data_IF_172684009533
#
_entry.id   IF_172684009533
#
_cell.length_a   1.000
_cell.length_b   1.000
_cell.length_c   1.000
_cell.angle_alpha   90.00
_cell.angle_beta   90.00
_cell.angle_gamma   90.00
#
_symmetry.space_group_name_H-M   'P 1'
#
loop_
_entity.id
_entity.type
_entity.pdbx_description
1 polymer ?
#
# COMPACT_ATOMS: atom_id res chain seq x y z
N UNK A 1 -7.68 49.55 11.26
CA UNK A 1 -8.31 48.69 10.45
C UNK A 1 -8.66 47.54 10.60
N UNK A 2 -7.45 46.87 11.55
CA UNK A 2 -7.59 45.67 12.21
C UNK A 2 -8.87 45.77 13.08
N UNK A 3 -8.68 46.84 14.25
CA UNK A 3 -10.42 47.18 14.43
C UNK A 3 -11.90 46.92 14.16
N UNK A 4 -12.06 47.51 13.10
CA UNK A 4 -13.12 47.75 12.19
C UNK A 4 -13.43 46.61 11.71
N UNK A 5 -12.34 46.27 10.74
CA UNK A 5 -12.97 44.85 10.36
C UNK A 5 -13.03 43.61 11.56
N UNK A 6 -12.40 43.45 12.83
CA UNK A 6 -12.93 42.81 13.80
C UNK A 6 -14.49 43.27 14.29
N UNK A 7 -14.52 44.28 14.90
CA UNK A 7 -15.80 45.10 14.81
C UNK A 7 -17.31 44.29 13.74
N UNK A 8 -16.95 44.15 12.55
CA UNK A 8 -17.81 43.65 11.20
C UNK A 8 -17.42 41.81 11.30
N UNK A 9 -16.47 41.22 11.55
CA UNK A 9 -16.52 39.92 11.84
C UNK A 9 -16.64 39.26 13.09
N UNK A 10 -16.89 39.98 13.87
CA UNK A 10 -16.60 39.20 15.11
C UNK A 10 -17.68 38.20 15.24
N UNK A 11 -19.10 38.25 15.15
CA UNK A 11 -20.15 37.57 14.91
C UNK A 11 -19.69 36.22 14.13
N UNK A 12 -19.34 36.53 12.73
CA UNK A 12 -19.00 35.34 11.87
C UNK A 12 -17.79 34.15 12.73
N UNK A 13 -16.92 35.15 13.26
CA UNK A 13 -15.66 34.21 14.15
C UNK A 13 -16.36 33.35 15.02
N UNK A 14 -17.10 33.72 15.77
CA UNK A 14 -18.26 33.34 17.26
C UNK A 14 -18.80 31.79 16.08
N UNK A 15 -19.77 32.31 15.02
CA UNK A 15 -20.49 31.48 14.40
C UNK A 15 -19.51 30.11 13.39
N UNK A 16 -18.17 30.47 13.28
CA UNK A 16 -17.37 29.43 12.98
C UNK A 16 -16.59 28.71 14.13
N UNK A 17 -16.82 29.42 15.02
CA UNK A 17 -15.73 28.74 16.12
C UNK A 17 -17.11 27.75 16.71
N UNK A 18 -18.09 28.11 16.49
CA UNK A 18 -19.23 27.15 17.32
C UNK A 18 -19.46 26.40 16.18
N UNK A 19 -18.97 25.91 15.04
CA UNK A 19 -19.58 25.52 14.19
C UNK A 19 -18.83 24.30 13.85
N UNK A 20 -17.16 24.72 14.38
CA UNK A 20 -15.76 23.69 14.61
C UNK A 20 -15.95 22.87 15.34
N UNK A 21 -16.30 23.40 16.69
CA UNK A 21 -16.63 22.93 18.16
C UNK A 21 -17.51 21.94 17.94
N UNK A 22 -19.03 22.06 17.30
CA UNK A 22 -19.93 21.47 16.96
C UNK A 22 -19.03 19.83 16.33
N UNK A 23 -18.34 19.72 15.06
CA UNK A 23 -18.02 19.18 13.93
C UNK A 23 -16.86 18.56 14.42
N UNK A 24 -15.76 18.65 15.64
CA UNK A 24 -14.77 18.46 16.12
C UNK A 24 -14.48 16.94 16.01
N UNK A 25 -15.42 16.12 16.75
CA UNK A 25 -15.56 14.98 17.61
C UNK A 25 -15.29 14.43 16.00
N UNK A 26 -15.39 14.43 14.74
CA UNK A 26 -15.62 13.63 13.61
C UNK A 26 -14.00 13.44 13.33
N UNK A 27 -13.28 14.48 13.44
CA UNK A 27 -11.57 14.29 13.14
C UNK A 27 -11.20 12.84 12.93
N UNK A 28 -11.31 12.41 14.04
CA UNK A 28 -10.37 11.20 14.79
C UNK A 28 -11.18 9.82 14.61
N UNK A 29 -12.66 9.45 13.96
CA UNK A 29 -13.14 8.69 13.58
C UNK A 29 -12.57 8.38 12.36
N UNK A 30 -12.59 9.87 11.13
CA UNK A 30 -12.22 10.06 10.23
C UNK A 30 -10.90 9.51 9.63
N UNK A 31 -10.16 9.84 10.37
CA UNK A 31 -8.54 9.43 10.20
C UNK A 31 -8.34 7.83 10.55
N UNK A 32 -8.90 7.54 11.60
CA UNK A 32 -8.47 6.23 11.85
C UNK A 32 -9.27 4.98 10.80
N UNK A 33 -10.71 5.32 10.83
CA UNK A 33 -11.46 4.85 9.95
C UNK A 33 -10.70 4.77 8.14
N UNK A 34 -10.15 5.73 7.85
CA UNK A 34 -9.37 5.97 6.66
C UNK A 34 -7.70 4.80 6.48
N UNK A 35 -7.52 4.70 7.74
CA UNK A 35 -6.09 4.16 8.00
C UNK A 35 -6.82 2.53 8.10
N UNK A 36 -7.50 1.96 8.75
CA UNK A 36 -8.36 0.84 9.01
C UNK A 36 -8.46 0.35 7.42
N UNK A 37 -9.84 1.07 6.56
CA UNK A 37 -9.72 0.71 4.96
C UNK A 37 -8.63 0.55 3.98
N UNK A 38 -7.46 0.88 4.88
CA UNK A 38 -6.21 0.75 3.97
C UNK A 38 -5.29 -0.05 4.49
N UNK A 39 -5.44 -0.58 5.66
CA UNK A 39 -5.07 -1.70 6.48
C UNK A 39 -5.76 -3.15 5.81
N UNK A 40 -6.71 -2.79 5.57
CA UNK A 40 -7.65 -4.24 5.19
C UNK A 40 -7.70 -4.02 3.65
N UNK A 41 -7.45 -3.01 2.68
CA UNK A 41 -6.99 -3.52 1.05
C UNK A 41 -5.34 -3.86 1.46
N UNK A 42 -4.86 -3.14 1.85
CA UNK A 42 -3.10 -4.41 1.79
C UNK A 42 -3.33 -5.78 2.06
N UNK A 43 -4.06 -5.88 3.41
CA UNK A 43 -4.69 -7.41 3.75
C UNK A 43 -5.36 -8.13 2.34
N UNK A 44 -5.67 -7.64 1.47
CA UNK A 44 -6.75 -7.82 0.77
C UNK A 44 -5.40 -8.05 -0.81
N UNK A 45 -4.68 -7.30 -0.89
CA UNK A 45 -3.72 -7.62 -1.78
C UNK A 45 -2.48 -9.25 -2.14
N UNK A 46 -2.60 -9.54 -1.50
CA UNK A 46 -2.59 -11.44 -1.81
C UNK A 46 -3.52 -12.10 -1.41
N UNK A 47 -4.88 -12.15 -1.28
CA UNK A 47 -5.89 -12.85 -1.81
C UNK A 47 -6.20 -12.13 -3.02
N UNK A 48 -6.21 -11.66 -3.36
CA UNK A 48 -6.44 -11.04 -5.15
C UNK A 48 -5.58 -11.75 -5.99
N UNK A 49 -4.11 -11.62 -5.29
CA UNK A 49 -2.85 -12.45 -6.05
C UNK A 49 -2.89 -14.37 -6.21
N UNK A 50 -3.53 -14.75 -5.14
CA UNK A 50 -4.04 -16.21 -4.70
C UNK A 50 -5.52 -16.63 -5.83
N UNK A 51 -6.14 -15.57 -6.33
CA UNK A 51 -7.09 -15.41 -7.21
C UNK A 51 -6.93 -15.31 -8.51
N UNK A 52 -6.12 -14.48 -8.67
CA UNK A 52 -5.15 -14.75 -9.97
C UNK A 52 -4.58 -15.22 -10.48
N UNK A 53 -3.86 -16.19 -9.77
CA UNK A 53 -2.87 -17.34 -9.87
C UNK A 53 -3.87 -18.58 -10.12
N UNK A 54 -4.90 -18.91 -9.29
CA UNK A 54 -6.02 -19.82 -9.39
C UNK A 54 -6.60 -19.47 -10.68
N UNK A 55 -7.53 -18.62 -11.22
CA UNK A 55 -7.53 -18.36 -12.41
C UNK A 55 -6.94 -18.27 -13.29
N UNK A 56 -5.40 -18.09 -13.35
CA UNK A 56 -4.73 -18.31 -14.62
C UNK A 56 -4.21 -19.76 -14.54
N UNK A 57 -4.11 -20.59 -13.36
CA UNK A 57 -4.48 -22.43 -13.65
C UNK A 57 -5.55 -22.62 -13.96
N UNK A 58 -7.15 -22.12 -13.49
CA UNK A 58 -8.00 -22.94 -14.16
C UNK A 58 -8.17 -22.79 -15.97
N UNK A 59 -7.72 -20.97 -16.29
CA UNK A 59 -7.08 -21.37 -17.99
C UNK A 59 -6.61 -22.15 -18.59
N UNK A 60 -5.27 -22.51 -18.27
CA UNK A 60 -4.53 -22.88 -18.17
C UNK A 60 -4.69 -24.36 -19.03
N UNK A 61 -5.61 -25.07 -17.53
CA UNK A 61 -5.98 -26.18 -18.04
C UNK A 61 -7.14 -26.49 -18.74
N UNK A 62 -7.93 -25.05 -19.19
CA UNK A 62 -9.25 -25.57 -19.98
C UNK A 62 -8.79 -25.46 -22.07
N UNK A 63 -7.72 -24.20 -21.64
CA UNK A 63 -6.76 -24.25 -22.85
C UNK A 63 -5.91 -25.73 -22.98
N UNK A 64 -5.25 -26.07 -22.55
CA UNK A 64 -4.96 -27.83 -22.44
C UNK A 64 -6.47 -28.92 -22.90
N UNK A 65 -7.22 -28.48 -22.73
CA UNK A 65 -8.49 -29.79 -22.87
C UNK A 65 -8.68 -28.91 -24.16
N UNK A 66 -9.00 -27.89 -24.84
CA UNK A 66 -8.94 -27.36 -26.42
C UNK A 66 -8.49 -28.26 -26.74
N UNK A 67 -6.85 -27.83 -26.92
CA UNK A 67 -5.89 -28.35 -27.64
C UNK A 67 -5.97 -29.46 -27.73
N UNK A 68 -6.37 -30.72 -26.99
CA UNK A 68 -6.31 -31.89 -27.21
C UNK A 68 -7.80 -31.98 -28.00
N UNK A 69 -8.90 -31.32 -27.78
CA UNK A 69 -9.70 -31.82 -28.29
C UNK A 69 -9.88 -31.17 -29.90
N UNK A 70 -9.08 -30.13 -30.21
CA UNK A 70 -8.70 -29.33 -31.24
C UNK A 70 -8.04 -30.78 -33.04
N UNK A 71 -7.97 -31.81 -32.11
CA UNK A 71 -6.38 -32.63 -32.42
C UNK A 71 -7.49 -33.85 -33.80
N UNK A 72 -7.92 -33.39 -34.97
CA UNK A 72 -9.12 -34.19 -35.64
C UNK A 72 -9.22 -35.32 -36.19
N UNK A 73 -7.78 -35.76 -36.80
CA UNK A 73 -7.14 -36.63 -37.17
C UNK A 73 -5.97 -38.08 -36.32
N UNK A 74 -5.70 -37.40 -35.39
CA UNK A 74 -4.76 -37.32 -34.91
C UNK A 74 -5.26 -38.25 -33.64
N UNK A 75 -6.61 -37.93 -33.36
CA UNK A 75 -7.76 -38.63 -32.32
C UNK A 75 -7.84 -39.82 -32.20
N UNK A 76 -8.20 -40.05 -33.48
CA UNK A 76 -8.99 -41.85 -34.27
C UNK A 76 -7.18 -42.65 -33.71
N UNK A 77 -6.26 -42.41 -34.47
CA UNK A 77 -5.33 -43.16 -34.10
C UNK A 77 -4.53 -43.26 -32.70
N UNK A 78 -4.77 -41.98 -31.76
CA UNK A 78 -4.42 -41.84 -30.53
C UNK A 78 -5.40 -42.91 -29.22
N UNK A 79 -7.04 -43.07 -29.78
CA UNK A 79 -8.12 -43.82 -28.55
C UNK A 79 -7.28 -44.90 -29.09
N UNK A 80 -6.66 -45.78 -29.05
CA UNK A 80 -5.75 -47.10 -29.84
C UNK A 80 -4.59 -46.67 -28.47
N UNK A 81 -3.95 -45.44 -28.08
CA UNK A 81 -3.29 -45.59 -27.46
C UNK A 81 -3.17 -44.87 -25.90
N UNK A 82 -3.22 -46.04 -25.03
CA UNK A 82 -3.96 -45.17 -23.18
C UNK A 82 -3.72 -43.93 -22.57
N UNK A 83 -2.44 -43.08 -23.02
CA UNK A 83 -1.76 -42.28 -22.92
C UNK A 83 -2.60 -40.92 -23.54
N UNK A 84 -3.06 -40.88 -24.23
CA UNK A 84 -4.04 -39.63 -24.79
C UNK A 84 -5.57 -39.56 -23.91
N UNK A 85 -6.28 -40.45 -23.26
CA UNK A 85 -7.23 -41.10 -22.45
C UNK A 85 -6.36 -40.69 -20.96
N UNK A 86 -5.36 -41.07 -20.42
CA UNK A 86 -5.11 -40.39 -19.55
C UNK A 86 -4.43 -38.81 -19.27
N UNK A 87 -3.90 -38.46 -20.33
CA UNK A 87 -3.86 -37.52 -20.49
C UNK A 87 -5.20 -36.04 -20.03
N UNK A 88 -6.21 -36.65 -21.07
CA UNK A 88 -7.62 -36.17 -21.24
C UNK A 88 -8.32 -35.79 -19.61
N UNK A 89 -7.93 -37.37 -19.15
CA UNK A 89 -8.45 -37.73 -17.57
C UNK A 89 -7.99 -36.53 -16.49
N UNK A 90 -6.41 -36.81 -16.85
CA UNK A 90 -5.82 -35.43 -15.79
C UNK A 90 -6.61 -34.35 -16.04
N UNK A 91 -6.37 -33.96 -17.14
CA UNK A 91 -6.86 -32.28 -17.76
C UNK A 91 -8.03 -32.14 -16.87
N UNK A 92 -9.19 -32.92 -17.16
CA UNK A 92 -10.72 -32.92 -16.25
C UNK A 92 -10.90 -33.20 -14.81
N UNK A 93 -9.76 -34.20 -14.16
CA UNK A 93 -9.18 -33.94 -12.71
C UNK A 93 -8.58 -31.81 -12.20
N UNK A 94 -7.68 -31.99 -13.30
CA UNK A 94 -7.21 -30.66 -13.08
C UNK A 94 -7.78 -29.30 -13.65
N UNK A 95 -8.79 -29.55 -14.28
CA UNK A 95 -10.00 -28.63 -14.06
C UNK A 95 -10.75 -28.40 -12.82
N UNK A 96 -11.20 -29.73 -12.67
CA UNK A 96 -11.91 -29.80 -11.12
C UNK A 96 -11.53 -29.56 -9.83
N UNK A 97 -10.05 -29.42 -9.63
CA UNK A 97 -8.97 -28.91 -8.78
C UNK A 97 -9.02 -27.30 -8.39
N UNK A 98 -8.60 -26.66 -10.39
CA UNK A 98 -8.51 -25.48 -10.21
C UNK A 98 -9.78 -24.65 -10.09
N UNK A 99 -11.07 -24.92 -10.48
CA UNK A 99 -11.81 -24.63 -10.20
C UNK A 99 -12.54 -24.64 -8.34
N UNK A 100 -12.28 -25.64 -8.40
CA UNK A 100 -12.57 -25.37 -6.38
C UNK A 100 -11.44 -24.81 -5.40
N UNK A 101 -10.08 -24.18 -6.24
CA UNK A 101 -9.46 -23.51 -5.72
C UNK A 101 -9.97 -22.33 -6.05
N UNK A 102 -10.53 -21.64 -7.26
CA UNK A 102 -11.61 -20.30 -7.69
C UNK A 102 -12.49 -20.06 -6.66
N UNK A 103 -12.87 -20.67 -6.56
CA UNK A 103 -14.12 -20.76 -5.70
C UNK A 103 -14.39 -20.43 -4.29
N UNK A 104 -13.05 -21.40 -3.61
CA UNK A 104 -12.16 -21.00 -2.25
C UNK A 104 -11.68 -19.52 -2.12
N UNK A 105 -10.96 -19.16 -3.20
CA UNK A 105 -10.21 -18.08 -3.21
C UNK A 105 -11.68 -17.01 -3.39
N UNK A 106 -12.22 -16.72 -3.83
CA UNK A 106 -13.24 -16.24 -3.96
C UNK A 106 -14.09 -15.78 -3.51
N UNK A 107 -14.70 -16.77 -2.49
CA UNK A 107 -14.94 -16.78 -0.87
C UNK A 107 -14.27 -15.83 -0.16
N UNK A 108 -13.16 -15.99 -0.12
CA UNK A 108 -12.26 -15.21 0.75
C UNK A 108 -11.98 -13.81 0.18
N UNK A 109 -12.27 -13.59 -0.86
CA UNK A 109 -12.11 -12.41 -1.51
C UNK A 109 -13.63 -11.34 -1.63
N UNK A 110 -14.61 -12.25 -1.70
CA UNK A 110 -15.66 -12.20 -1.23
C UNK A 110 -16.07 -11.19 0.10
N UNK A 111 -15.28 -12.04 1.36
CA UNK A 111 -15.55 -11.73 2.53
C UNK A 111 -14.77 -10.67 3.20
N UNK A 112 -13.86 -10.31 2.16
CA UNK A 112 -12.46 -9.27 2.59
C UNK A 112 -13.44 -8.01 1.83
N UNK A 113 -13.67 -8.07 0.69
CA UNK A 113 -14.52 -7.06 0.28
C UNK A 113 -15.83 -6.48 0.97
N UNK A 114 -16.93 -7.39 1.66
CA UNK A 114 -17.13 -7.37 2.34
C UNK A 114 -16.96 -5.82 3.75
N UNK A 115 -15.94 -6.83 4.35
CA UNK A 115 -15.20 -6.06 5.66
C UNK A 115 -14.91 -4.82 5.30
N UNK A 116 -14.07 -4.47 4.21
CA UNK A 116 -13.99 -3.19 3.44
C UNK A 116 -15.06 -2.15 3.46
N UNK A 117 -16.11 -2.41 2.49
CA UNK A 117 -17.62 -2.08 2.84
C UNK A 117 -18.64 -1.89 3.77
N UNK A 118 -18.21 -2.38 5.04
CA UNK A 118 -18.92 -1.92 6.12
C UNK A 118 -18.28 -1.06 6.87
N UNK A 119 -17.21 -0.90 6.50
CA UNK A 119 -16.42 0.28 6.94
C UNK A 119 -16.63 1.50 5.92
N UNK A 120 -16.11 1.16 4.55
CA UNK A 120 -16.44 2.31 3.93
C UNK A 120 -17.33 3.34 3.67
N UNK A 121 -19.29 2.34 3.89
CA UNK A 121 -19.99 2.94 3.95
C UNK A 121 -20.69 4.10 5.20
N UNK A 122 -20.53 3.36 6.88
CA UNK A 122 -20.43 4.79 7.66
C UNK A 122 -19.48 5.55 6.92
N UNK A 123 -18.59 5.65 6.61
CA UNK A 123 -17.12 6.32 6.58
C UNK A 123 -17.63 7.57 5.78
N UNK A 124 -18.21 7.29 4.46
CA UNK A 124 -18.20 8.22 3.59
C UNK A 124 -19.29 9.60 4.30
N UNK A 125 -20.18 9.32 4.86
CA UNK A 125 -20.96 10.35 6.12
C UNK A 125 -19.95 11.15 6.90
N UNK A 126 -19.16 10.57 7.58
CA UNK A 126 -17.54 11.41 8.67
C UNK A 126 -17.05 12.13 7.85
N UNK A 127 -16.81 11.79 6.39
CA UNK A 127 -15.99 12.39 5.32
C UNK A 127 -16.59 13.67 4.71
N UNK A 128 -17.50 13.37 4.85
CA UNK A 128 -18.61 14.82 4.15
C UNK A 128 -18.50 15.68 5.58
N UNK A 129 -18.55 15.20 6.67
CA UNK A 129 -18.80 16.18 8.06
C UNK A 129 -17.27 16.56 8.36
N UNK A 130 -16.44 15.80 7.81
CA UNK A 130 -14.86 15.89 8.27
C UNK A 130 -14.46 17.22 7.21
N UNK A 131 -14.92 17.29 5.86
CA UNK A 131 -14.31 18.26 4.57
C UNK A 131 -14.84 19.16 5.13
N UNK A 132 -16.26 19.75 5.80
CA UNK A 132 -16.86 20.70 6.65
C UNK A 132 -16.09 21.18 7.43
N UNK A 133 -15.91 20.48 8.03
CA UNK A 133 -14.46 20.66 9.86
C UNK A 133 -13.14 21.75 8.71
N UNK A 134 -12.80 20.96 8.35
CA UNK A 134 -11.52 21.60 7.19
C UNK A 134 -11.83 22.56 6.62
N UNK A 135 -12.95 22.95 5.60
CA UNK A 135 -13.60 24.34 5.41
C UNK A 135 -13.66 25.31 6.34
N UNK A 136 -14.42 25.01 7.69
CA UNK A 136 -14.75 25.87 8.88
C UNK A 136 -13.26 26.24 9.40
N UNK A 137 -12.69 25.38 9.78
CA UNK A 137 -10.83 25.98 10.03
C UNK A 137 -10.13 26.72 9.16
N UNK A 138 -10.22 26.65 7.75
CA UNK A 138 -9.83 27.21 6.72
C UNK A 138 -10.29 29.02 6.98
N UNK A 139 -11.72 28.73 6.45
CA UNK A 139 -12.30 30.33 6.78
C UNK A 139 -12.06 30.70 7.85
N UNK A 140 -12.12 30.12 9.25
CA UNK A 140 -12.20 31.03 10.54
C UNK A 140 -10.26 31.51 10.41
N UNK A 141 -9.55 30.64 10.16
CA UNK A 141 -7.73 30.83 9.92
C UNK A 141 -7.18 32.40 9.42
N UNK A 142 -8.10 32.38 7.88
CA UNK A 142 -8.16 33.28 7.15
C UNK A 142 -8.39 34.43 7.58
N UNK A 143 -9.75 34.88 8.27
CA UNK A 143 -10.44 35.53 9.20
C UNK A 143 -9.79 36.24 9.46
N UNK A 144 -8.83 35.25 10.72
CA UNK A 144 -8.46 35.87 12.04
C UNK A 144 -6.81 36.38 11.41
N UNK A 145 -5.94 35.73 10.40
CA UNK A 145 -5.00 36.39 9.56
C UNK A 145 -4.82 37.40 9.21
N UNK A 146 -6.17 38.45 8.36
CA UNK A 146 -6.88 39.61 7.60
C UNK A 146 -6.34 40.26 9.07
N UNK A 147 -6.97 39.73 10.25
CA UNK A 147 -7.15 40.83 11.20
C UNK A 147 -5.50 40.65 12.41
N UNK A 148 -4.68 39.89 12.19
CA UNK A 148 -3.93 39.75 12.83
C UNK A 148 -2.50 40.30 11.73
N UNK A 149 -2.62 40.73 11.04
CA UNK A 149 -1.53 41.20 10.08
C UNK A 149 -0.36 41.92 10.58
N UNK A 150 -0.69 42.99 11.36
CA UNK A 150 0.18 43.75 11.98
C UNK A 150 0.35 43.56 13.55
N UNK A 151 -0.06 42.46 14.32
CA UNK A 151 -0.43 42.25 15.95
C UNK A 151 0.49 41.19 15.95
N UNK A 152 1.28 41.26 17.25
CA UNK A 152 2.65 40.65 18.11
C UNK A 152 2.05 40.28 19.02
N UNK A 153 1.87 38.80 19.18
CA UNK A 153 0.82 38.39 20.44
C UNK A 153 1.86 37.61 21.18
N UNK A 154 2.52 37.56 22.04
CA UNK A 154 3.64 36.14 23.19
C UNK A 154 2.93 35.07 22.60
N UNK A 155 1.31 34.40 23.21
CA UNK A 155 0.58 33.48 23.46
C UNK A 155 0.38 32.79 21.87
N UNK A 156 0.27 34.11 21.05
CA UNK A 156 -0.33 33.83 19.44
C UNK A 156 0.99 32.80 18.69
N UNK A 157 2.25 33.27 19.12
CA UNK A 157 3.44 32.90 18.49
C UNK A 157 3.85 31.62 19.08
N UNK A 158 3.51 30.95 20.12
CA UNK A 158 4.03 30.20 20.78
C UNK A 158 2.90 28.95 20.22
N UNK A 159 2.17 29.01 19.85
CA UNK A 159 0.61 28.45 19.51
C UNK A 159 0.89 28.25 18.04
N UNK A 160 1.29 29.43 17.29
CA UNK A 160 1.71 28.80 15.65
C UNK A 160 2.88 28.20 15.33
N UNK A 161 4.09 28.31 16.62
CA UNK A 161 5.54 27.72 16.49
C UNK A 161 4.89 26.03 16.59
N UNK A 162 3.94 25.69 17.12
CA UNK A 162 3.53 24.21 17.20
C UNK A 162 3.19 23.93 16.90
N UNK A 163 1.92 24.71 16.17
CA UNK A 163 1.46 23.94 14.89
C UNK A 163 2.09 24.40 13.49
N UNK A 164 3.27 24.59 13.10
CA UNK A 164 3.97 24.75 12.57
C UNK A 164 5.15 23.29 12.47
N UNK A 165 5.84 23.28 14.34
CA UNK A 165 6.31 21.89 14.19
C UNK A 165 5.22 21.06 13.89
N UNK A 166 3.98 20.80 14.25
CA UNK A 166 3.53 19.37 14.01
C UNK A 166 3.33 19.65 12.36
N UNK A 167 2.98 20.31 11.34
CA UNK A 167 2.93 20.63 9.73
C UNK A 167 3.93 20.00 9.71
N UNK A 168 5.45 20.29 10.02
CA UNK A 168 6.66 19.70 9.37
C UNK A 168 7.12 18.72 9.87
N UNK A 169 6.30 18.08 11.07
CA UNK A 169 6.37 16.52 11.27
C UNK A 169 5.78 15.66 10.26
N UNK A 170 4.47 15.90 10.28
CA UNK A 170 3.67 15.27 9.22
C UNK A 170 4.20 15.77 7.32
N UNK A 171 5.03 16.54 7.19
CA UNK A 171 5.71 16.59 6.27
C UNK A 171 6.61 15.42 6.34
N UNK A 172 7.70 15.98 7.21
CA UNK A 172 8.68 14.38 7.33
C UNK A 172 8.16 12.90 7.03
N UNK A 173 7.00 12.44 7.85
CA UNK A 173 6.43 11.40 7.09
C UNK A 173 5.54 10.99 6.27
N UNK A 174 5.05 11.98 5.45
CA UNK A 174 5.08 11.75 3.69
C UNK A 174 5.83 11.79 3.32
N UNK A 175 7.13 12.71 3.35
CA UNK A 175 7.89 12.12 2.56
C UNK A 175 9.17 10.51 2.81
N UNK A 176 9.22 10.56 3.90
CA UNK A 176 9.41 9.45 4.08
C UNK A 176 8.69 8.25 3.87
N UNK A 177 7.19 8.28 3.64
CA UNK A 177 6.33 7.59 2.84
C UNK A 177 6.55 7.67 1.27
N UNK A 178 6.80 8.30 0.85
CA UNK A 178 6.76 8.23 -0.59
C UNK A 178 8.49 7.79 -1.20
N UNK A 179 9.11 7.88 -0.37
CA UNK A 179 10.66 7.14 -0.63
C UNK A 179 10.40 5.24 -0.19
N UNK A 180 9.72 4.72 0.45
CA UNK A 180 9.35 3.53 0.52
C UNK A 180 8.37 3.37 -0.46
N UNK A 181 7.44 4.26 -0.74
CA UNK A 181 7.02 3.42 -1.96
C UNK A 181 7.94 3.33 -3.09
N UNK A 182 8.49 4.23 -3.26
CA UNK A 182 9.92 4.21 -4.44
C UNK A 182 10.83 2.79 -3.98
N UNK A 183 10.95 2.36 -2.95
CA UNK A 183 11.76 0.92 -2.55
C UNK A 183 10.75 0.42 -2.77
N UNK A 184 9.66 0.25 -2.47
CA UNK A 184 9.01 -1.27 -3.31
C UNK A 184 8.79 -1.36 -4.72
N UNK A 185 8.64 -0.52 -5.45
CA UNK A 185 8.72 -0.80 -6.99
C UNK A 185 10.07 -1.01 -7.34
N UNK A 186 10.91 -0.35 -6.40
CA UNK A 186 13.12 -0.90 -7.14
C UNK A 186 12.99 -2.62 -6.66
N UNK A 187 12.01 -2.89 -5.21
CA UNK A 187 12.22 -4.40 -5.20
C UNK A 187 11.53 -5.36 -6.13
N UNK A 188 10.33 -4.69 -6.27
CA UNK A 188 9.49 -5.54 -7.42
C UNK A 188 10.13 -5.11 -8.86
N UNK A 189 10.85 -4.28 -9.51
CA UNK A 189 11.55 -4.55 -10.75
C UNK A 189 12.62 -5.49 -10.58
N UNK A 190 13.59 -5.56 -8.86
CA UNK A 190 14.64 -6.93 -8.61
C UNK A 190 13.33 -7.89 -8.65
N UNK A 191 12.64 -8.16 -8.02
CA UNK A 191 11.87 -9.56 -8.45
C UNK A 191 11.45 -9.71 -9.55
N UNK A 192 10.98 -8.70 -10.59
CA UNK A 192 11.07 -9.39 -11.59
C UNK A 192 12.06 -9.63 -12.80
N UNK A 193 13.35 -9.00 -12.42
CA UNK A 193 14.75 -9.51 -13.16
C UNK A 193 15.04 -10.35 -13.00
N UNK A 194 14.94 -10.83 -11.90
CA UNK A 194 15.14 -12.52 -10.94
C UNK A 194 14.38 -13.43 -11.78
N UNK A 195 12.75 -13.30 -11.93
CA UNK A 195 12.42 -14.00 -12.41
C UNK A 195 12.45 -14.36 -14.26
N UNK A 196 12.95 -13.41 -14.93
CA UNK A 196 13.26 -13.79 -16.47
C UNK A 196 14.48 -14.02 -16.25
N UNK A 197 15.96 -13.80 -15.77
CA UNK A 197 16.51 -14.88 -15.00
C UNK A 197 16.76 -16.19 -15.03
N UNK A 198 15.20 -16.45 -14.07
CA UNK A 198 14.99 -18.09 -13.85
C UNK A 198 14.67 -19.03 -14.93
N UNK A 199 13.76 -18.02 -16.01
CA UNK A 199 13.37 -18.07 -16.98
C UNK A 199 14.11 -18.55 -17.89
N UNK A 200 14.78 -17.82 -17.70
CA UNK A 200 16.01 -17.78 -18.98
C UNK A 200 17.30 -19.09 -18.79
N UNK A 201 17.52 -19.00 -17.72
CA UNK A 201 18.23 -20.51 -17.07
C UNK A 201 17.44 -21.57 -17.51
N UNK A 202 16.06 -21.94 -17.60
CA UNK A 202 15.60 -22.82 -17.39
C UNK A 202 15.35 -22.99 -19.21
N UNK A 203 14.86 -22.12 -19.91
CA UNK A 203 15.22 -22.35 -21.81
C UNK A 203 16.60 -22.95 -22.17
N UNK A 204 17.68 -22.04 -21.40
CA UNK A 204 19.34 -22.05 -21.86
C UNK A 204 19.70 -23.71 -21.26
N UNK A 205 18.95 -24.17 -20.32
CA UNK A 205 19.39 -25.48 -20.02
C UNK A 205 18.73 -27.20 -20.68
N UNK A 206 17.70 -26.53 -21.99
CA UNK A 206 17.58 -27.43 -22.98
C UNK A 206 17.93 -27.36 -24.34
N UNK A 207 18.79 -26.38 -24.22
CA UNK A 207 19.70 -25.96 -25.22
C UNK A 207 21.17 -25.92 -24.77
N UNK A 208 21.74 -26.99 -24.86
CA UNK A 208 23.40 -27.01 -24.90
C UNK A 208 24.21 -26.21 -25.29
N UNK A 209 24.59 -24.68 -24.24
CA UNK A 209 25.79 -24.44 -24.01
C UNK A 209 25.74 -23.15 -23.19
N UNK A 210 25.70 -23.39 -21.52
CA UNK A 210 26.11 -22.78 -20.27
C UNK A 210 27.34 -22.92 -20.72
N UNK A 211 28.32 -22.00 -21.27
CA UNK A 211 29.31 -21.92 -21.29
C UNK A 211 30.07 -21.73 -19.88
N UNK A 212 31.04 -22.17 -19.20
CA UNK A 212 31.64 -22.10 -18.31
C UNK A 212 32.06 -20.63 -17.69
N UNK A 213 31.08 -20.12 -16.47
CA UNK A 213 31.59 -18.52 -16.16
C UNK A 213 30.56 -17.27 -16.38
N UNK A 214 29.30 -17.21 -16.98
CA UNK A 214 28.49 -16.04 -16.80
C UNK A 214 27.29 -17.08 -16.65
N UNK A 215 27.22 -16.80 -15.27
CA UNK A 215 25.45 -16.51 -14.78
C UNK A 215 26.18 -15.88 -13.26
N UNK A 216 26.22 -13.84 -13.57
CA UNK A 216 26.54 -13.02 -12.37
C UNK A 216 24.58 -13.27 -12.16
N UNK A 217 25.10 -12.31 -10.59
CA UNK A 217 23.36 -12.26 -10.23
C UNK A 217 23.05 -10.89 -11.55
N UNK A 218 21.59 -10.92 -11.62
CA UNK A 218 21.29 -9.73 -12.84
C UNK A 218 21.52 -8.59 -12.20
N UNK A 219 22.26 -7.30 -13.29
CA UNK A 219 23.21 -6.55 -12.93
C UNK A 219 21.46 -5.00 -12.83
N UNK A 220 20.48 -5.64 -13.04
CA UNK A 220 19.19 -4.80 -13.18
C UNK A 220 18.68 -4.68 -11.59
N UNK A 221 18.38 -6.39 -11.10
CA UNK A 221 18.39 -6.16 -10.12
C UNK A 221 19.25 -5.92 -8.67
N UNK A 222 20.39 -5.96 -9.19
CA UNK A 222 21.70 -5.45 -8.31
C UNK A 222 21.47 -3.67 -8.33
N UNK A 223 21.36 -3.65 -9.25
CA UNK A 223 21.61 -1.78 -9.52
C UNK A 223 19.99 -1.16 -8.17
N UNK A 224 18.90 -2.02 -8.79
CA UNK A 224 18.00 -1.72 -8.01
C UNK A 224 18.09 -1.94 -6.12
N UNK A 225 18.52 -2.97 -6.06
CA UNK A 225 18.72 -2.97 -4.37
C UNK A 225 19.64 -2.30 -4.23
N UNK A 226 20.69 -2.03 -4.91
CA UNK A 226 21.54 -1.07 -4.16
C UNK A 226 21.14 0.13 -4.17
N UNK A 227 20.12 1.05 -5.35
CA UNK A 227 19.79 1.97 -5.05
C UNK A 227 18.30 2.12 -3.99
N UNK A 228 17.79 1.24 -3.32
CA UNK A 228 16.78 0.81 -2.80
C UNK A 228 17.33 1.15 -1.39
N UNK A 229 18.82 0.50 -1.23
CA UNK A 229 19.34 0.77 0.32
C UNK A 229 20.25 2.48 0.27
N UNK A 230 20.40 2.59 -1.13
CA UNK A 230 20.51 4.42 -1.10
C UNK A 230 19.62 5.35 -0.24
N UNK A 231 18.43 5.09 -0.77
CA UNK A 231 17.40 5.55 -0.49
C UNK A 231 16.63 5.44 0.65
N UNK A 232 16.61 4.10 1.63
CA UNK A 232 16.94 3.91 2.65
C UNK A 232 17.42 3.20 3.46
N UNK A 233 18.40 3.80 3.91
CA UNK A 233 19.34 2.98 4.71
C UNK A 233 19.10 1.86 6.13
N UNK A 234 17.76 1.84 6.68
CA UNK A 234 17.16 0.68 7.09
C UNK A 234 16.96 -0.24 7.11
N UNK A 235 16.84 -0.48 5.82
CA UNK A 235 16.35 -1.40 4.58
C UNK A 235 17.25 -2.93 5.37
N UNK A 236 15.81 -4.10 5.87
CA UNK A 236 16.68 -5.19 6.45
C UNK A 236 18.04 -5.79 5.35
N UNK A 237 18.63 -6.02 4.92
CA UNK A 237 19.93 -6.82 4.35
C UNK A 237 19.43 -8.58 4.08
N UNK A 238 19.73 -8.51 2.74
CA UNK A 238 19.22 -9.85 2.16
C UNK A 238 20.04 -10.97 2.88
N UNK A 239 19.57 -12.02 3.56
CA UNK A 239 20.56 -13.09 4.33
C UNK A 239 21.21 -14.22 3.11
N UNK A 240 22.85 -14.39 3.57
CA UNK A 240 22.93 -15.13 2.23
C UNK A 240 22.25 -16.47 2.26
N UNK A 241 21.90 -16.99 1.22
CA UNK A 241 21.19 -18.52 1.11
C UNK A 241 22.44 -19.18 1.96
N UNK A 242 21.57 -20.32 2.94
CA UNK A 242 22.57 -21.60 3.17
C UNK A 242 22.91 -22.55 1.97
N UNK A 243 23.90 -23.18 2.80
CA UNK A 243 24.58 -24.11 1.98
C UNK A 243 23.41 -25.10 1.20
N UNK A 244 23.93 -25.42 0.09
CA UNK A 244 23.18 -26.07 -0.79
C UNK A 244 22.83 -27.15 -0.91
N UNK A 245 21.47 -27.95 0.00
CA UNK A 245 20.86 -29.71 -0.33
C UNK A 245 20.19 -29.70 -1.30
N UNK A 246 20.80 -31.04 -1.96
CA UNK A 246 20.62 -31.09 -3.41
C UNK A 246 18.94 -32.35 -2.97
N UNK A 247 18.27 -31.73 -2.78
CA UNK A 247 16.85 -32.14 -2.61
C UNK A 247 15.88 -31.79 -3.48
N UNK A 248 14.77 -32.89 -3.93
CA UNK A 248 13.92 -32.66 -4.96
C UNK A 248 12.52 -31.23 -3.77
N UNK A 249 12.38 -30.28 -4.82
CA UNK A 249 11.56 -29.53 -3.99
C UNK A 249 9.68 -30.32 -4.09
N UNK A 250 9.02 -29.96 -3.29
CA UNK A 250 7.76 -29.93 -2.86
C UNK A 250 6.73 -30.76 -3.58
N UNK A 251 7.45 -30.17 -4.81
CA UNK A 251 6.79 -30.33 -6.35
C UNK A 251 7.12 -31.23 -7.09
N UNK A 252 8.62 -32.43 -7.08
CA UNK A 252 9.60 -33.45 -7.42
C UNK A 252 9.86 -32.46 -8.09
N UNK A 253 10.88 -30.62 -8.34
CA UNK A 253 10.84 -30.64 -9.75
C UNK A 253 12.60 -30.46 -9.11
N UNK A 254 14.01 -31.11 -9.83
CA UNK A 254 15.54 -30.68 -9.22
C UNK A 254 15.38 -29.16 -10.02
N UNK A 255 15.90 -28.44 -9.57
CA UNK A 255 16.54 -26.57 -9.37
C UNK A 255 18.08 -27.43 -9.66
N UNK A 256 18.76 -26.11 -10.67
CA UNK A 256 19.93 -25.86 -10.89
C UNK A 256 20.52 -25.47 -9.37
N UNK A 257 21.40 -25.28 -8.64
CA UNK A 257 22.32 -24.86 -7.21
C UNK A 257 21.83 -23.47 -7.82
N UNK A 258 22.23 -22.80 -8.89
CA UNK A 258 22.12 -21.14 -9.18
C UNK A 258 20.38 -20.86 -9.63
N UNK A 259 19.45 -21.83 -10.12
CA UNK A 259 18.04 -21.38 -9.76
C UNK A 259 17.41 -21.43 -8.51
N UNK A 260 18.17 -22.33 -7.29
CA UNK A 260 17.47 -22.23 -6.42
C UNK A 260 17.83 -21.18 -5.36
N UNK A 261 19.63 -20.88 -5.99
CA UNK A 261 19.91 -19.37 -5.15
C UNK A 261 19.01 -18.39 -5.76
N UNK A 262 18.80 -18.05 -6.91
CA UNK A 262 17.90 -16.76 -7.44
C UNK A 262 16.09 -16.97 -6.62
N UNK A 263 15.95 -18.33 -6.61
CA UNK A 263 14.76 -18.10 -5.68
C UNK A 263 14.36 -18.13 -4.34
N UNK A 264 16.16 -18.64 -3.77
CA UNK A 264 15.90 -18.11 -2.37
C UNK A 264 16.42 -16.80 -1.69
N UNK A 265 16.72 -15.97 -3.12
CA UNK A 265 17.02 -14.31 -2.86
C UNK A 265 15.48 -13.83 -3.14
N UNK A 266 14.82 -14.14 -3.88
CA UNK A 266 13.51 -13.99 -4.19
C UNK A 266 12.44 -14.19 -3.38
N UNK A 267 12.28 -15.26 -2.45
CA UNK A 267 11.61 -15.58 -1.17
C UNK A 267 11.99 -14.84 0.03
N UNK A 268 13.48 -14.10 -0.38
CA UNK A 268 13.99 -12.74 0.54
C UNK A 268 13.34 -11.42 0.20
N UNK A 269 13.67 -11.57 -1.44
CA UNK A 269 12.84 -10.10 -1.36
C UNK A 269 11.04 -9.77 -0.90
N UNK A 270 11.03 -11.37 -1.05
CA UNK A 270 9.12 -10.95 -0.82
C UNK A 270 9.19 -10.91 0.46
N UNK A 271 9.70 -11.52 1.85
CA UNK A 271 9.95 -11.03 2.91
C UNK A 271 10.21 -9.57 3.25
N UNK A 272 10.96 -8.72 2.30
CA UNK A 272 11.79 -7.74 2.50
C UNK A 272 10.52 -6.56 2.31
N UNK A 273 9.31 -6.85 0.87
CA UNK A 273 8.49 -6.24 0.54
C UNK A 273 6.79 -6.57 1.80
N UNK A 274 7.28 -7.80 2.61
CA UNK A 274 6.09 -8.22 3.87
C UNK A 274 6.52 -6.85 5.15
N UNK A 275 7.82 -6.57 5.15
CA UNK A 275 8.84 -5.27 5.77
C UNK A 275 8.26 -4.52 5.72
N UNK A 276 8.27 -3.58 4.41
CA UNK A 276 8.30 -2.18 3.66
C UNK A 276 6.64 -2.49 4.19
N UNK A 277 5.91 -3.42 3.78
CA UNK A 277 4.09 -3.15 3.90
C UNK A 277 3.92 -2.82 5.96
N UNK A 278 4.68 -4.01 6.56
CA UNK A 278 4.72 -3.49 7.88
C UNK A 278 5.01 -2.01 8.01
N UNK A 279 6.08 -1.31 7.70
CA UNK A 279 6.69 -0.26 8.07
C UNK A 279 5.95 0.73 7.66
N UNK A 280 4.53 1.20 6.57
CA UNK A 280 3.79 1.78 5.54
C UNK A 280 2.76 1.93 6.27
N UNK A 281 2.39 0.55 7.16
CA UNK A 281 1.08 0.80 8.31
C UNK A 281 1.83 1.17 9.51
N UNK A 282 2.82 1.13 10.06
CA UNK A 282 3.57 1.82 11.52
C UNK A 282 2.83 3.50 11.14
N UNK A 283 4.12 3.75 9.85
CA UNK A 283 4.03 5.49 9.58
C UNK A 283 2.70 5.81 9.27
N UNK A 284 1.40 4.82 8.82
CA UNK A 284 0.24 5.43 8.60
C UNK A 284 -0.39 5.59 10.17
N UNK A 285 -0.13 4.39 10.86
CA UNK A 285 -0.56 4.89 12.49
C UNK A 285 -0.09 6.33 13.19
N UNK A 286 1.32 6.47 12.99
CA UNK A 286 1.67 7.98 13.18
C UNK A 286 1.23 8.90 13.00
N UNK A 287 0.94 8.72 11.54
CA UNK A 287 0.53 9.63 10.45
C UNK A 287 -0.36 10.08 11.21
N UNK A 288 -1.27 9.31 11.28
CA UNK A 288 -2.97 9.83 11.65
C UNK A 288 -3.18 11.16 12.93
N UNK A 289 -2.10 10.18 14.21
CA UNK A 289 -1.73 10.78 15.28
C UNK A 289 -1.17 11.88 15.38
N UNK A 290 -0.46 12.40 14.69
CA UNK A 290 0.34 13.96 14.32
C UNK A 290 -0.54 14.49 13.41
N UNK A 291 -1.86 13.92 12.35
CA UNK A 291 -2.88 15.00 12.19
C UNK A 291 -4.20 15.28 13.05
N UNK A 292 -4.47 14.50 13.83
CA UNK A 292 -5.19 14.73 14.85
C UNK A 292 -4.49 15.98 15.81
N UNK A 293 -3.73 15.57 16.32
CA UNK A 293 -2.52 16.46 17.04
C UNK A 293 -2.70 18.38 16.68
N UNK A 294 -2.41 18.11 15.16
CA UNK A 294 -2.42 19.34 14.40
C UNK A 294 -3.48 20.13 14.24
N UNK A 295 -4.49 19.33 13.97
CA UNK A 295 -5.88 19.58 14.03
C UNK A 295 -6.48 20.38 15.41
N UNK A 296 -6.25 19.71 16.60
CA UNK A 296 -6.55 19.97 18.06
C UNK A 296 -5.81 21.20 18.00
N UNK A 297 -4.55 21.42 17.35
CA UNK A 297 -3.43 22.23 17.50
C UNK A 297 -3.89 24.00 17.06
N UNK A 298 -4.37 23.49 15.89
CA UNK A 298 -4.97 24.54 15.20
C UNK A 298 -6.18 25.77 16.02
N UNK A 299 -7.14 24.38 16.41
CA UNK A 299 -8.62 24.80 16.76
C UNK A 299 -7.69 25.72 18.34
N UNK A 300 -7.38 25.24 19.18
CA UNK A 300 -6.35 25.83 20.14
C UNK A 300 -5.88 27.22 19.94
N UNK A 301 -5.05 27.41 18.81
CA UNK A 301 -4.55 28.61 17.77
C UNK A 301 -5.70 29.86 18.07
N UNK A 302 -6.52 29.30 16.82
CA UNK A 302 -8.17 29.90 16.70
C UNK A 302 -8.74 30.20 17.40
N UNK A 303 -8.76 29.48 18.66
CA UNK A 303 -9.83 30.12 19.56
C UNK A 303 -8.66 31.17 20.94
N UNK A 304 -7.83 30.83 20.73
CA UNK A 304 -6.90 32.00 21.69
C UNK A 304 -6.76 33.70 20.87
N UNK A 305 -6.59 33.26 19.63
CA UNK A 305 -6.84 34.72 18.51
C UNK A 305 -7.75 34.84 18.84
N UNK A 306 -9.20 34.50 18.84
CA UNK A 306 -10.69 34.44 18.71
C UNK A 306 -10.76 35.70 20.25
N UNK A 307 -10.11 34.81 21.21
CA UNK A 307 -10.21 35.84 23.10
C UNK A 307 -9.44 36.60 22.55
N UNK A 308 -8.35 37.18 21.62
CA UNK A 308 -7.43 38.37 22.15
C UNK A 308 -8.26 39.04 20.74
N UNK A 309 -8.88 38.84 20.40
CA UNK A 309 -9.69 40.10 19.42
C UNK A 309 -10.99 40.30 20.52
N UNK A 310 -11.46 39.79 21.09
CA UNK A 310 -12.78 40.28 21.99
C UNK A 310 -11.88 41.05 23.18
N UNK A 311 -11.31 40.14 23.80
CA UNK A 311 -10.04 40.95 25.35
C UNK A 311 -9.37 42.09 25.23
N UNK A 312 -8.96 42.03 23.89
CA UNK A 312 -7.68 42.86 23.59
C UNK A 312 -8.29 43.67 23.06
N UNK A 313 -8.39 43.16 21.30
CA UNK A 313 -8.84 44.24 20.31
C UNK A 313 -9.35 45.11 20.11
N UNK A 314 -10.85 44.69 20.29
CA UNK A 314 -12.42 45.39 20.84
C UNK A 314 -12.74 46.07 22.09
N UNK A 315 -11.60 45.79 23.28
CA UNK A 315 -12.01 46.49 24.44
C UNK A 315 -11.19 47.41 24.62
N UNK A 316 -10.16 47.80 23.93
CA UNK A 316 -9.19 49.13 23.37
C UNK A 316 -10.06 49.99 22.58
#
# INVERSE_FOLDING_TARGET
MSRSLAEESISFIDDLSHAIAGVAHVEKPFEEGRVTIRKLKILRQPIEKEVKEADAKLEMWQNDQKSLESWSLQWFMHWLTCEVAAERQRCIEGIKKSTALVENSGKKLAEANERIREIEEPHEKISVDNRSLQNYREELTELLDSIFKESDFPTEKELREQVNTNKAVIQKITEADEKLEQVIELIKTADMSLLESIVDLRQSNDSKTLTEGQVFFPQPAFDALKSARELYPELPGIPAPIEYKKEADDTGVFYSPMQRYLWDVRQSLTDLLKWCDARLLENMDIKTEAIIQYGSKVDEWNLERRRLVREVILST
#
